data_IF_695047176851
#
_entry.id   IF_695047176851
#
_cell.length_a   1.000
_cell.length_b   1.000
_cell.length_c   1.000
_cell.angle_alpha   90.00
_cell.angle_beta   90.00
_cell.angle_gamma   90.00
#
_symmetry.space_group_name_H-M   'P 1'
#
loop_
_entity.id
_entity.type
_entity.pdbx_description
1 polymer ?
#
# COMPACT_ATOMS: atom_id res chain seq x y z
N UNK A 1 -25.67 -4.66 -9.64
CA UNK A 1 -25.96 -4.45 -8.69
C UNK A 1 -24.55 -3.52 -8.86
N UNK A 2 -23.94 -2.26 -8.58
CA UNK A 2 -22.11 -2.14 -8.25
C UNK A 2 -22.54 -2.89 -7.34
N UNK A 3 -20.58 -2.74 -7.28
CA UNK A 3 -20.52 -4.26 -5.87
C UNK A 3 -20.58 -3.79 -4.76
N UNK A 4 -20.27 -1.95 -4.31
CA UNK A 4 -20.20 -1.64 -3.02
C UNK A 4 -22.24 -1.94 -2.41
N UNK A 5 -22.93 -1.57 -3.67
CA UNK A 5 -24.24 -2.33 -3.07
C UNK A 5 -24.25 -3.62 -2.87
N UNK A 6 -23.96 -4.34 -3.38
CA UNK A 6 -24.14 -6.00 -3.32
C UNK A 6 -23.67 -5.72 -1.72
N UNK A 7 -23.01 -5.24 -0.72
CA UNK A 7 -22.84 -5.10 0.53
C UNK A 7 -23.93 -4.53 0.72
N UNK A 8 -25.25 -4.80 1.96
CA UNK A 8 -26.01 -3.90 2.22
C UNK A 8 -26.30 -3.11 3.68
N UNK A 9 -26.32 -2.07 3.59
CA UNK A 9 -26.48 -0.84 4.90
C UNK A 9 -26.36 -2.07 6.14
N UNK A 10 -25.48 -2.09 7.11
CA UNK A 10 -25.86 -2.64 8.56
C UNK A 10 -26.10 -1.99 9.09
N UNK A 11 -27.02 -2.54 9.81
CA UNK A 11 -27.09 -1.28 11.51
C UNK A 11 -25.85 -0.93 11.74
N UNK A 12 -25.20 0.33 11.57
CA UNK A 12 -24.92 0.89 11.94
C UNK A 12 -24.44 0.91 13.78
N UNK A 13 -23.58 0.26 14.36
CA UNK A 13 -23.72 0.37 15.12
C UNK A 13 -22.87 1.83 16.16
N UNK A 14 -23.24 2.64 17.15
CA UNK A 14 -22.01 4.03 17.61
C UNK A 14 -21.58 3.37 18.64
N UNK A 15 -20.72 3.01 18.49
CA UNK A 15 -19.36 2.41 19.21
C UNK A 15 -18.07 3.26 19.08
N UNK A 16 -18.06 3.56 19.74
CA UNK A 16 -17.25 5.08 19.80
C UNK A 16 -15.75 4.81 19.23
N UNK A 17 -15.27 5.96 17.90
CA UNK A 17 -13.92 5.12 16.94
C UNK A 17 -12.36 5.29 17.49
N UNK A 18 -12.55 5.48 18.42
CA UNK A 18 -11.07 5.20 19.39
C UNK A 18 -10.58 3.82 19.32
N UNK A 19 -9.34 4.21 18.89
CA UNK A 19 -8.38 3.11 18.88
C UNK A 19 -7.49 3.36 20.17
N UNK A 20 -7.67 1.89 21.14
CA UNK A 20 -6.77 1.63 22.07
C UNK A 20 -5.57 1.04 22.20
N UNK A 21 -5.73 0.81 20.72
CA UNK A 21 -4.35 0.48 20.12
C UNK A 21 -3.14 1.98 19.85
N UNK A 22 -3.02 2.89 20.54
CA UNK A 22 -1.98 4.03 20.31
C UNK A 22 -0.45 3.12 21.01
N UNK A 23 0.56 2.94 20.26
CA UNK A 23 1.92 2.54 20.56
C UNK A 23 1.79 0.75 20.46
N UNK A 24 2.96 0.72 20.39
CA UNK A 24 3.83 -0.75 19.72
C UNK A 24 3.36 -2.20 20.62
N UNK A 25 1.57 -2.21 20.51
CA UNK A 25 1.86 -3.87 20.05
C UNK A 25 2.48 -5.01 19.45
N UNK A 26 2.90 -5.97 20.29
CA UNK A 26 3.91 -6.84 19.82
C UNK A 26 2.75 -7.39 18.49
N UNK A 27 3.52 -7.57 16.91
CA UNK A 27 2.85 -7.65 16.15
C UNK A 27 2.04 -8.77 16.12
N UNK A 28 2.38 -10.04 16.98
CA UNK A 28 1.84 -11.28 17.41
C UNK A 28 0.09 -10.99 17.54
N UNK A 29 0.02 -10.04 18.56
CA UNK A 29 -1.20 -9.47 19.20
C UNK A 29 -1.68 -8.79 18.27
N UNK A 30 -1.74 -8.41 17.51
CA UNK A 30 -2.36 -7.50 16.53
C UNK A 30 -3.00 -8.39 15.75
N UNK A 31 -2.31 -9.22 15.29
CA UNK A 31 -2.92 -10.54 14.05
C UNK A 31 -3.55 -11.27 14.79
N UNK A 32 -3.56 -11.78 16.66
CA UNK A 32 -4.65 -12.06 16.74
C UNK A 32 -6.09 -11.63 17.33
N UNK A 33 -5.75 -10.11 17.52
CA UNK A 33 -6.78 -9.33 17.30
C UNK A 33 -7.71 -9.15 16.32
N UNK A 34 -7.00 -8.96 14.90
CA UNK A 34 -7.81 -8.94 13.89
C UNK A 34 -8.84 -10.36 13.20
N UNK A 35 -8.00 -11.48 13.64
CA UNK A 35 -8.19 -12.60 13.38
C UNK A 35 -9.37 -13.28 14.07
N UNK A 36 -9.09 -12.51 15.41
CA UNK A 36 -10.15 -13.38 16.53
C UNK A 36 -10.98 -12.53 16.58
N UNK A 37 -11.27 -11.37 16.86
CA UNK A 37 -11.47 -10.19 17.39
C UNK A 37 -13.12 -10.30 16.50
N UNK A 38 -14.51 -9.74 17.68
CA UNK A 38 -15.31 -9.79 16.95
C UNK A 38 -15.73 -8.54 16.18
N UNK A 39 -15.92 -8.19 15.19
CA UNK A 39 -15.83 -7.79 13.65
C UNK A 39 -17.40 -6.53 13.93
N UNK A 40 -17.40 -5.63 14.29
CA UNK A 40 -18.56 -4.38 14.46
C UNK A 40 -18.09 -3.43 12.95
N UNK A 41 -19.29 -3.39 12.40
CA UNK A 41 -19.16 -2.37 11.17
C UNK A 41 -19.68 -1.64 11.77
N UNK A 42 -18.85 0.05 11.14
CA UNK A 42 -19.09 1.10 11.81
C UNK A 42 -19.65 2.33 10.75
N UNK A 43 -19.18 1.50 9.71
CA UNK A 43 -20.06 2.33 8.21
C UNK A 43 -18.84 1.97 6.63
N UNK A 44 -19.49 2.74 6.01
CA UNK A 44 -18.98 2.57 4.72
C UNK A 44 -17.87 3.89 4.26
N UNK A 45 -17.07 2.92 4.04
CA UNK A 45 -15.70 4.38 3.01
C UNK A 45 -16.67 4.67 1.77
N UNK A 46 -17.01 5.64 1.33
CA UNK A 46 -17.45 6.37 -0.07
C UNK A 46 -16.50 6.52 -0.74
N UNK A 47 -16.76 6.47 -2.33
CA UNK A 47 -16.01 6.46 -4.07
C UNK A 47 -15.10 5.69 -3.72
N UNK A 48 -15.29 4.24 -3.21
CA UNK A 48 -14.31 3.38 -3.81
C UNK A 48 -15.05 2.20 -4.51
N UNK A 49 -14.09 1.51 -5.95
CA UNK A 49 -15.08 1.06 -6.72
C UNK A 49 -15.33 -0.28 -6.08
N UNK A 50 -14.83 -0.79 -5.24
CA UNK A 50 -14.94 -2.25 -3.93
C UNK A 50 -15.75 -1.68 -3.17
N UNK A 51 -16.69 -2.61 -2.30
CA UNK A 51 -17.37 -2.45 -0.93
C UNK A 51 -15.81 -2.34 -0.23
N UNK A 52 -15.57 -1.17 0.89
CA UNK A 52 -14.42 -0.95 1.39
C UNK A 52 -15.45 -0.19 2.90
N UNK A 53 -15.04 -1.27 4.23
CA UNK A 53 -15.92 -0.93 5.56
C UNK A 53 -14.82 -0.23 6.66
N UNK A 54 -15.84 1.01 7.15
CA UNK A 54 -15.24 0.85 8.17
C UNK A 54 -15.35 0.20 9.45
N UNK A 55 -14.39 -0.71 10.53
CA UNK A 55 -15.12 -1.63 11.58
C UNK A 55 -14.39 -1.34 12.82
N UNK A 56 -14.93 -1.60 13.56
CA UNK A 56 -14.01 -1.85 14.98
C UNK A 56 -13.87 -3.19 15.01
N UNK A 57 -12.81 -3.59 16.14
CA UNK A 57 -12.60 -5.10 16.08
C UNK A 57 -12.37 -5.16 17.49
N UNK A 58 -12.73 -6.41 18.03
CA UNK A 58 -12.47 -6.69 19.66
C UNK A 58 -12.39 -7.54 20.09
N UNK A 59 -11.13 -8.16 20.62
CA UNK A 59 -10.60 -9.34 21.44
C UNK A 59 -10.35 -9.16 22.77
N UNK A 60 -10.49 -10.00 23.41
CA UNK A 60 -9.68 -10.12 24.91
C UNK A 60 -9.62 -8.60 25.51
N UNK A 61 -10.77 -7.61 25.65
CA UNK A 61 -10.20 -6.46 25.89
C UNK A 61 -9.66 -5.17 25.78
N UNK A 62 -9.04 -5.56 24.33
CA UNK A 62 -8.40 -5.09 23.30
C UNK A 62 -9.20 -4.40 22.19
N UNK A 63 -9.16 -3.02 21.86
CA UNK A 63 -9.91 -2.52 20.58
C UNK A 63 -9.22 -1.50 19.80
N UNK A 64 -9.33 -1.94 18.73
CA UNK A 64 -8.75 -1.12 17.18
C UNK A 64 -10.10 -0.89 15.68
N UNK A 65 -9.56 0.19 15.13
CA UNK A 65 -10.26 0.73 14.40
C UNK A 65 -9.75 -0.31 12.98
N UNK A 66 -10.21 -0.77 11.94
CA UNK A 66 -9.69 -1.47 10.96
C UNK A 66 -10.90 -1.36 9.72
N UNK A 67 -10.26 -1.87 8.73
CA UNK A 67 -10.87 -2.13 6.90
C UNK A 67 -11.13 -3.43 7.02
N UNK A 68 -12.34 -3.39 6.85
CA UNK A 68 -12.56 -5.01 5.91
C UNK A 68 -13.68 -5.04 4.64
N UNK A 69 -12.73 -5.47 3.96
CA UNK A 69 -12.99 -5.94 2.32
C UNK A 69 -13.53 -7.04 2.22
N UNK A 70 -14.88 -7.21 2.09
CA UNK A 70 -15.60 -8.55 1.59
C UNK A 70 -15.62 -9.06 0.16
N UNK A 71 -15.08 -10.47 -0.21
CA UNK A 71 -15.08 -10.97 -1.40
C UNK A 71 -16.33 -10.37 -1.79
N UNK A 72 -17.53 -10.50 -1.36
CA UNK A 72 -18.86 -10.53 -1.85
C UNK A 72 -18.85 -8.89 -2.51
N UNK A 73 -18.11 -8.28 -2.16
CA UNK A 73 -18.00 -6.63 -2.39
C UNK A 73 -17.26 -6.33 -3.50
N UNK A 74 -16.42 -7.15 -3.67
CA UNK A 74 -15.27 -7.01 -5.14
C UNK A 74 -16.20 -6.84 -6.60
N UNK A 75 -15.52 -5.82 -6.97
CA UNK A 75 -15.83 -5.68 -8.60
C UNK A 75 -14.86 -6.90 -9.13
N UNK A 76 -15.55 -7.70 -10.11
CA UNK A 76 -14.64 -8.72 -10.85
C UNK A 76 -13.90 -7.66 -11.77
N UNK A 77 -12.44 -7.69 -12.02
CA UNK A 77 -11.82 -7.07 -13.27
C UNK A 77 -11.49 -8.29 -14.32
N UNK A 78 -11.73 -8.00 -15.40
CA UNK A 78 -11.08 -8.68 -16.40
C UNK A 78 -9.90 -8.99 -17.01
N UNK A 79 -8.65 -8.71 -16.31
CA UNK A 79 -7.22 -8.41 -16.46
C UNK A 79 -6.97 -9.31 -15.00
N UNK A 80 -7.71 -9.29 -13.65
CA UNK A 80 -7.18 -10.17 -12.42
C UNK A 80 -8.46 -11.59 -12.35
N UNK A 81 -8.71 -12.40 -13.64
CA UNK A 81 -9.87 -13.54 -13.62
C UNK A 81 -9.43 -14.18 -12.71
N UNK A 82 -8.62 -14.33 -12.02
CA UNK A 82 -8.70 -15.30 -10.82
C UNK A 82 -8.41 -14.67 -9.87
N UNK A 83 -8.65 -15.58 -8.66
CA UNK A 83 -8.73 -15.52 -7.34
C UNK A 83 -9.39 -14.34 -6.32
N UNK A 84 -9.24 -13.32 -5.81
CA UNK A 84 -9.89 -12.92 -5.17
C UNK A 84 -9.16 -10.94 -4.30
N UNK A 85 -9.55 -9.84 -4.76
CA UNK A 85 -8.73 -8.92 -4.00
C UNK A 85 -8.45 -8.95 -3.18
N UNK A 86 -9.18 -9.40 -2.15
CA UNK A 86 -8.98 -9.59 -0.85
C UNK A 86 -7.88 -10.52 -0.35
N UNK A 87 -7.53 -11.68 -0.74
CA UNK A 87 -6.41 -12.27 -0.77
C UNK A 87 -5.37 -11.96 -1.76
N UNK A 88 -5.28 -11.10 -1.83
CA UNK A 88 -3.69 -10.31 -2.61
C UNK A 88 -3.67 -9.54 -2.03
N UNK A 89 -4.28 -8.75 -1.22
CA UNK A 89 -4.02 -8.03 0.21
C UNK A 89 -3.16 -8.30 0.95
N UNK A 90 -3.84 -9.45 1.90
CA UNK A 90 -3.06 -10.69 2.87
C UNK A 90 -1.68 -10.91 2.06
N UNK A 91 -1.49 -11.51 0.71
CA UNK A 91 -0.63 -11.79 -0.15
C UNK A 91 0.38 -10.87 -0.14
N UNK A 92 0.54 -9.72 -0.41
CA UNK A 92 1.00 -8.39 -0.09
C UNK A 92 1.87 -8.06 1.32
N UNK A 93 0.89 -8.07 2.38
CA UNK A 93 1.16 -7.92 3.42
C UNK A 93 2.15 -9.04 4.01
N UNK A 94 1.99 -10.64 3.58
CA UNK A 94 2.76 -12.00 3.70
C UNK A 94 4.36 -11.68 3.35
N UNK A 95 4.28 -11.31 2.22
CA UNK A 95 5.71 -10.39 0.95
C UNK A 95 6.40 -9.66 2.00
N UNK A 96 5.55 -8.65 2.83
CA UNK A 96 6.42 -7.52 3.13
C UNK A 96 7.25 -7.38 4.30
N UNK A 97 5.88 -8.94 5.10
CA UNK A 97 6.80 -9.24 6.64
C UNK A 97 7.85 -9.83 6.30
N UNK A 98 8.18 -11.10 4.87
CA UNK A 98 9.36 -11.61 4.64
C UNK A 98 10.33 -10.93 4.51
N UNK A 99 10.46 -9.58 3.49
CA UNK A 99 11.32 -9.02 3.68
C UNK A 99 11.96 -8.28 5.01
N UNK A 100 11.19 -8.70 5.71
CA UNK A 100 11.47 -8.24 7.24
C UNK A 100 11.52 -6.91 7.63
N UNK A 101 10.25 -6.17 6.57
CA UNK A 101 9.60 -4.81 6.58
C UNK A 101 8.06 -4.90 7.30
N UNK A 102 8.11 -3.20 7.67
CA UNK A 102 6.79 -2.80 8.22
C UNK A 102 5.86 -2.09 7.18
N UNK A 103 5.57 -2.23 5.96
CA UNK A 103 5.43 -1.17 5.16
C UNK A 103 4.02 -1.40 4.28
N UNK A 104 3.08 -2.21 5.01
CA UNK A 104 2.03 -2.67 4.97
C UNK A 104 1.56 -2.99 5.97
N UNK A 105 0.13 -3.08 6.64
CA UNK A 105 -0.70 -2.77 7.86
C UNK A 105 -1.00 -3.93 7.86
N UNK A 106 -0.84 -4.03 9.34
CA UNK A 106 -1.43 -6.10 9.51
C UNK A 106 -2.74 -6.14 8.81
N UNK A 107 -2.65 -7.58 7.98
CA UNK A 107 -4.00 -7.79 6.94
C UNK A 107 -3.95 -9.28 7.47
N UNK A 108 -5.09 -9.37 7.80
CA UNK A 108 -5.34 -11.10 7.68
C UNK A 108 -6.82 -11.82 6.97
N UNK A 109 -6.81 -12.63 6.95
CA UNK A 109 -8.04 -13.68 5.80
C UNK A 109 -8.91 -14.21 6.83
N UNK A 110 -10.02 -14.03 6.78
CA UNK A 110 -11.01 -14.26 7.91
C UNK A 110 -12.70 -14.02 7.56
N UNK A 111 -13.69 -15.09 7.82
CA UNK A 111 -15.05 -14.68 8.09
C UNK A 111 -15.26 -13.33 8.75
N UNK A 112 -15.75 -12.75 7.81
CA UNK A 112 -16.63 -11.33 8.75
C UNK A 112 -18.04 -11.71 8.35
N UNK A 113 -18.56 -10.26 8.68
CA UNK A 113 -20.71 -10.22 8.47
C UNK A 113 -21.05 -10.26 7.00
N UNK A 114 -20.40 -10.18 5.91
CA UNK A 114 -20.55 -9.99 4.79
C UNK A 114 -20.04 -11.33 4.08
N UNK A 115 -19.52 -12.60 4.41
CA UNK A 115 -18.80 -13.63 4.33
C UNK A 115 -17.40 -13.14 4.50
N UNK A 116 -16.04 -14.57 3.83
CA UNK A 116 -14.72 -14.19 3.64
C UNK A 116 -14.70 -12.77 3.31
N UNK A 117 -13.58 -12.37 3.91
CA UNK A 117 -12.84 -11.01 3.67
C UNK A 117 -11.37 -10.62 4.23
N UNK A 118 -11.21 -9.55 3.57
CA UNK A 118 -9.60 -8.95 4.19
C UNK A 118 -9.90 -8.26 5.42
N UNK A 119 -9.09 -7.82 6.38
CA UNK A 119 -9.29 -7.60 7.96
C UNK A 119 -8.22 -6.98 7.63
N UNK A 120 -7.63 -5.38 7.35
CA UNK A 120 -6.71 -4.87 7.79
C UNK A 120 -6.86 -3.47 9.07
N UNK A 121 -5.42 -3.30 9.86
CA UNK A 121 -5.03 -2.59 10.64
C UNK A 121 -5.42 -1.05 10.49
N UNK A 122 -6.52 -0.03 10.53
CA UNK A 122 -6.61 1.27 10.40
C UNK A 122 -5.24 2.15 10.73
N UNK A 123 -4.89 2.28 9.92
CA UNK A 123 -3.53 3.54 9.96
C UNK A 123 -4.25 4.98 10.45
N UNK A 124 -3.98 5.71 11.27
CA UNK A 124 -4.17 7.03 11.63
C UNK A 124 -2.90 7.67 10.82
N UNK A 125 -3.52 8.52 10.10
CA UNK A 125 -2.64 9.87 9.52
C UNK A 125 -3.18 11.15 10.34
N UNK A 126 -2.08 11.58 10.86
CA UNK A 126 -2.10 12.90 11.60
C UNK A 126 -3.08 13.83 10.67
N UNK A 127 -4.13 14.55 11.42
CA UNK A 127 -5.08 15.22 10.67
C UNK A 127 -3.80 16.22 10.35
N UNK A 128 -4.67 16.71 8.85
CA UNK A 128 -3.34 17.71 7.95
C UNK A 128 -4.04 18.83 8.67
N UNK A 129 -2.48 19.09 9.44
CA UNK A 129 -2.16 20.39 10.10
C UNK A 129 -2.77 21.49 8.98
N UNK A 130 -3.62 22.21 9.62
CA UNK A 130 -4.56 23.02 8.47
C UNK A 130 -2.87 24.34 7.92
N UNK A 131 -3.10 24.66 6.84
CA UNK A 131 -2.17 25.62 5.77
C UNK A 131 -2.28 26.85 6.47
N UNK A 132 -1.63 27.51 7.21
CA UNK A 132 -1.08 28.26 8.60
C UNK A 132 0.34 28.97 7.94
N UNK A 133 0.77 29.94 6.95
CA UNK A 133 2.09 30.27 6.86
C UNK A 133 2.56 30.98 8.48
N UNK A 134 3.28 30.46 9.37
CA UNK A 134 4.23 31.15 9.82
C UNK A 134 4.29 30.45 11.15
N UNK A 135 5.68 30.06 11.52
CA UNK A 135 6.06 29.94 13.46
C UNK A 135 5.80 28.97 13.83
N UNK A 136 6.80 28.32 14.50
CA UNK A 136 6.92 27.25 15.44
C UNK A 136 8.30 25.92 15.10
N UNK A 137 9.26 26.27 15.65
CA UNK A 137 10.31 24.97 15.47
C UNK A 137 10.13 24.07 16.48
N UNK A 138 9.83 22.41 16.35
CA UNK A 138 9.92 21.58 16.78
C UNK A 138 10.08 20.24 15.79
N UNK A 139 11.46 19.61 16.29
CA UNK A 139 12.15 18.75 15.46
C UNK A 139 11.11 17.60 14.47
N UNK A 140 10.57 18.23 13.45
CA UNK A 140 10.05 17.50 11.93
C UNK A 140 11.53 17.02 11.10
N UNK A 141 11.42 15.99 10.60
CA UNK A 141 11.99 15.39 9.50
C UNK A 141 12.48 16.16 8.55
N UNK A 142 13.22 16.73 7.93
CA UNK A 142 13.95 17.13 7.02
C UNK A 142 12.71 17.36 5.52
N UNK A 143 11.60 18.12 5.07
CA UNK A 143 11.81 18.48 3.81
C UNK A 143 10.36 18.24 3.09
N UNK A 144 9.58 17.92 3.25
CA UNK A 144 8.05 18.66 2.97
C UNK A 144 7.23 19.46 3.12
N UNK A 145 7.54 20.28 3.48
CA UNK A 145 6.92 21.98 3.71
C UNK A 145 8.13 23.02 3.68
N UNK A 146 7.71 23.90 2.16
CA UNK A 146 9.09 24.71 1.77
C UNK A 146 10.03 24.82 0.76
N UNK A 147 10.31 23.86 0.09
CA UNK A 147 10.71 24.01 -1.50
C UNK A 147 10.11 25.31 -2.27
N UNK A 148 11.32 26.31 -2.43
CA UNK A 148 10.62 27.17 -3.50
C UNK A 148 10.31 26.44 -4.89
N UNK A 149 9.14 26.44 -5.12
CA UNK A 149 8.35 26.35 -6.54
C UNK A 149 8.18 24.77 -6.95
N UNK A 150 7.80 23.72 -5.58
CA UNK A 150 6.83 22.53 -5.47
C UNK A 150 5.58 23.03 -4.60
N UNK A 151 4.27 22.41 -5.32
CA UNK A 151 3.19 22.14 -5.22
C UNK A 151 2.67 20.94 -4.42
N UNK A 152 2.46 20.67 -2.82
CA UNK A 152 2.14 19.25 -2.30
C UNK A 152 1.64 18.97 -2.96
N UNK A 153 1.19 17.79 -3.40
CA UNK A 153 -0.22 16.77 -3.69
C UNK A 153 -0.30 15.75 -2.56
N UNK A 154 0.77 15.44 -1.20
CA UNK A 154 0.88 14.79 -0.34
C UNK A 154 2.05 15.06 0.19
N UNK A 155 2.02 14.45 1.32
CA UNK A 155 3.14 14.43 2.47
C UNK A 155 4.35 14.28 1.65
N UNK A 156 4.58 13.21 0.83
CA UNK A 156 5.82 12.49 0.32
C UNK A 156 5.51 12.47 -1.46
N UNK A 157 4.59 13.67 -1.91
CA UNK A 157 4.39 13.68 -3.54
C UNK A 157 4.21 15.67 -3.41
N UNK A 158 4.67 15.78 -4.51
CA UNK A 158 4.30 17.32 -4.81
C UNK A 158 4.59 17.08 -6.94
N UNK A 159 4.08 18.49 -7.09
CA UNK A 159 4.48 19.10 -8.19
C UNK A 159 5.05 19.96 -8.41
N UNK A 160 6.16 19.68 -9.14
CA UNK A 160 7.16 20.72 -9.70
C UNK A 160 7.07 21.50 -11.10
N UNK A 161 7.92 22.47 -11.80
CA UNK A 161 7.69 23.35 -12.96
C UNK A 161 7.93 22.06 -13.93
N UNK A 162 7.44 21.47 -15.13
CA UNK A 162 7.93 20.53 -16.04
C UNK A 162 9.11 21.16 -17.07
N UNK A 163 9.50 21.97 -16.96
CA UNK A 163 10.77 22.22 -17.36
C UNK A 163 12.22 22.18 -16.65
N UNK A 164 12.07 22.01 -15.43
CA UNK A 164 12.95 22.17 -14.57
C UNK A 164 13.62 20.61 -13.72
N UNK A 165 14.78 20.43 -13.28
CA UNK A 165 14.90 19.22 -13.41
C UNK A 165 14.14 19.40 -11.51
N UNK A 166 13.97 18.11 -10.98
CA UNK A 166 13.08 17.80 -9.63
C UNK A 166 14.59 19.13 -8.96
N UNK A 167 14.03 19.27 -7.92
CA UNK A 167 14.43 19.88 -6.90
C UNK A 167 15.21 18.89 -5.80
N UNK A 168 16.56 19.15 -4.67
CA UNK A 168 17.39 18.79 -4.16
C UNK A 168 16.55 18.02 -2.82
N UNK A 169 16.55 16.64 -2.91
CA UNK A 169 15.65 16.35 -2.03
C UNK A 169 14.56 15.76 -2.74
N UNK A 170 14.05 15.51 -3.67
CA UNK A 170 12.98 15.01 -5.05
C UNK A 170 13.64 14.50 -5.68
N UNK A 171 12.83 13.45 -6.26
CA UNK A 171 12.80 12.85 -7.30
C UNK A 171 11.34 12.85 -8.47
N UNK A 172 12.12 12.48 -9.91
CA UNK A 172 11.05 12.73 -10.81
C UNK A 172 10.65 11.45 -10.80
N UNK A 173 8.95 11.45 -11.14
CA UNK A 173 8.12 9.99 -11.56
C UNK A 173 8.30 10.12 -13.51
N UNK A 174 7.54 11.81 -13.68
CA UNK A 174 7.42 11.93 -14.83
C UNK A 174 6.50 12.92 -15.38
N UNK A 175 5.94 13.19 -15.87
CA UNK A 175 5.11 14.53 -16.52
C UNK A 175 3.77 14.25 -16.70
N UNK A 176 3.05 14.67 -15.56
CA UNK A 176 1.54 14.71 -15.80
C UNK A 176 0.52 16.02 -15.91
N UNK A 177 -0.42 15.57 -16.25
CA UNK A 177 -1.77 17.00 -16.66
C UNK A 177 -1.82 17.17 -15.46
N UNK A 178 -2.26 18.88 -15.01
CA UNK A 178 -2.76 19.02 -14.01
C UNK A 178 -4.17 19.67 -14.23
N UNK A 179 -5.01 19.35 -13.62
CA UNK A 179 -6.75 20.18 -13.31
C UNK A 179 -6.30 21.45 -13.20
N UNK A 180 -6.75 22.12 -14.57
CA UNK A 180 -7.02 23.61 -15.41
C UNK A 180 -6.37 23.64 -16.55
N UNK A 181 -5.27 22.85 -17.02
CA UNK A 181 -4.85 22.62 -18.42
C UNK A 181 -3.11 23.15 -17.68
N UNK A 182 -2.39 22.20 -18.83
CA UNK A 182 -0.77 22.34 -18.27
C UNK A 182 -0.35 21.09 -17.83
N UNK A 183 1.03 20.85 -18.09
CA UNK A 183 1.84 19.92 -17.65
C UNK A 183 2.64 20.07 -16.48
N UNK A 184 3.15 19.29 -15.45
CA UNK A 184 3.84 19.87 -14.31
C UNK A 184 4.62 18.06 -14.11
N UNK A 185 5.68 18.37 -13.90
CA UNK A 185 6.80 17.09 -13.18
C UNK A 185 6.00 16.29 -11.85
N UNK A 186 5.46 15.64 -11.87
CA UNK A 186 5.30 14.91 -10.83
C UNK A 186 6.59 14.36 -10.03
N UNK A 187 6.62 14.60 -8.88
CA UNK A 187 8.11 14.10 -7.92
C UNK A 187 7.64 13.65 -6.28
N UNK A 188 8.40 12.62 -6.42
CA UNK A 188 8.38 12.12 -4.88
C UNK A 188 9.39 12.64 -3.97
N UNK A 189 9.54 12.55 -2.70
CA UNK A 189 10.71 12.47 -2.01
C UNK A 189 11.86 11.45 -1.61
N UNK A 190 12.62 11.95 -2.04
CA UNK A 190 13.86 11.20 -1.59
C UNK A 190 13.94 10.72 -0.14
N UNK A 191 13.51 10.05 -0.11
CA UNK A 191 13.03 8.74 1.22
C UNK A 191 13.33 7.49 1.43
N UNK A 192 13.91 7.03 2.26
CA UNK A 192 14.51 5.39 2.50
C UNK A 192 13.22 4.39 2.73
N UNK A 193 12.04 5.13 3.21
CA UNK A 193 11.22 4.56 3.11
C UNK A 193 10.26 3.92 2.31
N UNK A 194 10.01 5.25 1.43
CA UNK A 194 9.35 5.01 0.03
C UNK A 194 10.61 4.18 -1.11
N UNK A 195 11.37 4.02 -1.08
CA UNK A 195 12.65 3.35 -1.51
C UNK A 195 12.84 2.06 -1.71
N UNK A 196 12.44 1.63 -0.13
CA UNK A 196 11.54 0.59 -0.24
C UNK A 196 10.60 -0.26 -0.39
N UNK A 197 9.11 0.74 -0.19
CA UNK A 197 8.10 0.48 -1.02
C UNK A 197 8.08 0.41 -2.48
N UNK A 198 8.97 0.77 -2.68
CA UNK A 198 9.09 0.95 -4.72
C UNK A 198 9.71 -0.80 -4.57
N UNK A 199 10.80 -1.28 -3.71
CA UNK A 199 11.17 -2.77 -3.86
C UNK A 199 10.06 -3.57 -3.57
N UNK A 200 8.67 -3.15 -2.80
CA UNK A 200 7.90 -4.52 -2.22
C UNK A 200 6.82 -4.16 -3.92
N UNK A 201 6.42 -2.83 -4.25
CA UNK A 201 5.62 -2.87 -5.38
C UNK A 201 6.01 -3.20 -6.63
N UNK A 202 7.83 -3.44 -6.98
CA UNK A 202 8.22 -4.20 -8.14
C UNK A 202 7.76 -5.70 -7.89
N UNK A 203 8.21 -6.02 -6.62
CA UNK A 203 8.16 -7.79 -5.84
C UNK A 203 6.68 -8.21 -6.42
N UNK A 204 5.83 -7.22 -5.87
CA UNK A 204 4.90 -7.37 -5.98
C UNK A 204 3.69 -7.71 -6.92
N UNK A 205 4.64 -6.73 -8.05
CA UNK A 205 3.69 -6.37 -9.03
C UNK A 205 2.53 -5.03 -8.89
N UNK A 206 2.63 -4.45 -8.44
CA UNK A 206 1.80 -3.69 -7.85
C UNK A 206 1.30 -2.48 -9.18
N UNK A 207 0.15 -2.69 -9.71
CA UNK A 207 -0.34 -2.03 -11.17
C UNK A 207 -1.31 -0.86 -10.60
N UNK A 208 -1.41 -0.28 -9.14
CA UNK A 208 -2.39 0.47 -8.74
C UNK A 208 -1.51 1.78 -7.89
N UNK A 209 -0.18 1.68 -7.21
CA UNK A 209 -0.01 2.53 -6.53
C UNK A 209 -0.08 3.84 -6.88
N UNK A 210 -0.71 4.78 -6.27
CA UNK A 210 -1.15 6.01 -6.22
C UNK A 210 -0.83 6.89 -4.96
N UNK A 211 -0.63 8.23 -4.87
CA UNK A 211 -0.57 8.94 -3.86
C UNK A 211 -1.22 8.58 -2.54
N UNK A 212 -2.70 9.03 -2.76
CA UNK A 212 -3.42 8.64 -1.95
C UNK A 212 -3.53 6.76 -1.23
N UNK A 213 -2.16 5.86 -1.68
CA UNK A 213 -2.24 5.05 -0.76
C UNK A 213 -0.85 5.05 -0.03
N UNK A 214 -0.26 6.08 0.30
CA UNK A 214 0.85 6.68 1.19
C UNK A 214 0.01 6.91 2.43
N UNK A 215 0.23 6.12 3.35
CA UNK A 215 -0.40 7.09 4.96
C UNK A 215 1.59 7.05 5.38
N UNK A 216 1.24 8.35 5.79
CA UNK A 216 2.15 8.74 6.63
C UNK A 216 1.27 8.68 8.36
N UNK A 217 2.20 8.42 9.37
CA UNK A 217 1.62 8.49 11.07
C UNK A 217 2.75 9.31 11.18
N UNK A 218 2.40 9.96 12.44
CA UNK A 218 2.47 11.26 13.56
C UNK A 218 4.10 10.89 13.82
N UNK A 219 4.35 9.37 14.11
CA UNK A 219 5.28 8.67 14.40
C UNK A 219 6.78 8.75 13.56
N UNK A 220 6.15 9.08 12.51
CA UNK A 220 6.55 9.23 11.22
C UNK A 220 6.62 7.44 10.31
N UNK A 221 6.00 6.62 10.46
CA UNK A 221 5.75 5.60 9.55
C UNK A 221 5.49 5.43 9.00
N UNK A 222 5.60 5.16 7.76
CA UNK A 222 5.35 4.75 6.03
C UNK A 222 4.20 3.59 6.15
N UNK A 223 3.12 3.33 5.26
CA UNK A 223 2.40 2.49 4.64
C UNK A 223 2.20 2.51 3.58
N UNK A 224 2.00 1.20 3.02
CA UNK A 224 1.33 1.33 1.89
C UNK A 224 0.12 0.38 2.07
N UNK A 225 -1.01 0.84 1.46
CA UNK A 225 -2.28 0.36 1.16
C UNK A 225 -3.13 0.14 0.12
N UNK A 226 -3.75 -0.44 -0.05
CA UNK A 226 -4.41 -1.05 -1.82
C UNK A 226 -3.72 -1.41 -2.41
N UNK A 227 -3.67 -2.91 -1.78
CA UNK A 227 -2.85 -4.15 -3.32
C UNK A 227 -3.48 -4.91 -3.77
N UNK A 228 -5.04 -4.80 -3.62
CA UNK A 228 -5.80 -5.56 -4.74
C UNK A 228 -5.62 -5.82 -5.97
N UNK A 229 -4.52 -5.14 -6.26
CA UNK A 229 -3.91 -4.84 -7.98
C UNK A 229 -2.42 -5.35 -8.22
N UNK A 230 -2.84 -6.43 -7.32
CA UNK A 230 -1.17 -6.78 -7.39
C UNK A 230 -0.80 -8.93 -7.90
N UNK A 231 0.31 -9.24 -7.92
CA UNK A 231 0.80 -10.40 -8.00
C UNK A 231 0.65 -10.61 -9.65
N UNK A 232 0.08 -9.97 -10.42
CA UNK A 232 -0.12 -10.62 -11.95
C UNK A 232 0.73 -11.25 -12.62
N UNK A 233 0.73 -11.76 -13.30
CA UNK A 233 1.87 -13.05 -13.94
C UNK A 233 2.83 -12.00 -15.45
N UNK A 234 1.90 -11.11 -16.16
CA UNK A 234 2.93 -10.29 -17.05
C UNK A 234 3.23 -8.86 -16.25
N UNK A 235 3.63 -8.23 -16.27
CA UNK A 235 4.34 -7.34 -16.23
C UNK A 235 3.21 -6.58 -16.31
N UNK A 236 2.91 -5.46 -14.90
CA UNK A 236 1.75 -4.33 -14.82
C UNK A 236 1.71 -3.61 -13.87
N UNK A 237 3.43 -3.44 -13.64
CA UNK A 237 4.00 -2.58 -12.64
C UNK A 237 3.78 -1.14 -12.97
N UNK A 238 2.61 -0.85 -12.18
CA UNK A 238 1.98 1.19 -12.31
C UNK A 238 2.34 1.83 -10.95
N UNK A 239 2.91 2.66 -10.73
CA UNK A 239 3.59 2.99 -9.38
C UNK A 239 4.06 4.67 -9.44
N UNK A 240 3.88 5.23 -8.28
CA UNK A 240 4.28 6.88 -8.12
C UNK A 240 5.30 6.86 -7.99
N UNK A 241 6.47 5.53 -7.66
CA UNK A 241 7.92 5.56 -7.23
C UNK A 241 9.20 5.34 -8.06
N UNK A 242 8.40 5.94 -9.19
CA UNK A 242 9.68 5.36 -10.52
C UNK A 242 10.93 6.29 -10.32
N UNK A 243 10.94 6.99 -9.66
CA UNK A 243 12.20 8.13 -9.08
C UNK A 243 13.59 7.27 -8.94
N UNK A 244 13.57 6.17 -8.79
CA UNK A 244 14.80 5.63 -8.71
C UNK A 244 15.21 4.90 -9.47
N UNK A 245 14.08 4.34 -11.31
CA UNK A 245 14.06 3.44 -12.03
C UNK A 245 15.42 3.54 -12.48
N UNK A 246 15.93 2.40 -12.51
CA UNK A 246 17.39 1.72 -13.12
C UNK A 246 18.52 2.10 -12.46
N UNK A 247 18.24 3.42 -11.31
CA UNK A 247 19.28 2.96 -10.22
C UNK A 247 19.31 1.82 -9.50
N UNK A 248 21.14 1.63 -8.79
CA UNK A 248 21.06 0.50 -7.85
C UNK A 248 20.33 0.28 -6.85
N UNK A 249 20.01 -0.89 -6.66
CA UNK A 249 18.89 -1.37 -5.17
C UNK A 249 20.59 -1.02 -4.27
N UNK A 250 19.89 -0.41 -2.54
CA UNK A 250 20.63 -0.61 -1.95
C UNK A 250 20.62 -2.16 -1.30
N UNK A 251 21.92 -2.07 -0.58
CA UNK A 251 22.32 -3.41 -0.28
C UNK A 251 21.48 -3.96 0.89
N UNK A 252 20.61 -2.79 1.86
CA UNK A 252 19.94 -3.69 2.78
C UNK A 252 18.65 -4.14 1.57
N UNK A 253 17.95 -3.92 0.66
CA UNK A 253 17.01 -4.10 -0.85
C UNK A 253 17.91 -5.24 -1.30
N UNK A 254 18.56 -5.56 -1.26
CA UNK A 254 19.34 -6.91 -1.79
C UNK A 254 19.51 -7.84 -0.62
N UNK A 255 19.60 -7.88 0.52
CA UNK A 255 19.58 -8.51 1.54
C UNK A 255 18.23 -8.98 1.98
N UNK A 256 17.15 -8.02 2.18
CA UNK A 256 15.66 -8.39 1.98
C UNK A 256 15.14 -9.31 0.66
N UNK A 257 15.55 -9.00 -0.33
CA UNK A 257 15.07 -10.06 -1.75
C UNK A 257 15.78 -11.28 -1.23
N UNK A 258 17.07 -11.60 -0.82
CA UNK A 258 17.86 -12.99 -0.18
C UNK A 258 16.66 -13.66 0.27
N UNK A 259 16.61 -12.96 1.97
CA UNK A 259 15.30 -13.53 2.64
C UNK A 259 14.22 -13.90 2.02
N UNK A 260 13.83 -12.93 1.39
CA UNK A 260 12.68 -13.56 0.60
C UNK A 260 13.01 -14.44 -0.42
N UNK A 261 13.76 -14.79 -1.25
CA UNK A 261 14.09 -15.71 -1.88
C UNK A 261 14.23 -16.83 -1.25
N UNK A 262 15.19 -17.00 -0.45
CA UNK A 262 14.82 -17.89 0.67
C UNK A 262 13.56 -18.38 0.93
N UNK A 263 12.43 -17.83 1.83
CA UNK A 263 11.56 -18.08 2.22
C UNK A 263 10.18 -18.22 1.25
N UNK A 264 10.50 -17.81 -0.36
CA UNK A 264 9.84 -18.59 -2.07
C UNK A 264 10.13 -20.14 -1.48
N UNK A 265 11.50 -20.80 -1.32
CA UNK A 265 12.14 -22.27 -1.63
C UNK A 265 10.97 -23.24 -1.44
N UNK A 266 10.48 -24.34 -2.23
CA UNK A 266 10.10 -25.49 -1.76
C UNK A 266 9.91 -26.04 -0.39
N UNK A 267 8.24 -25.76 -0.08
CA UNK A 267 8.07 -26.55 1.25
C UNK A 267 8.43 -25.48 2.21
N UNK A 268 8.75 -24.32 2.09
CA UNK A 268 8.85 -23.25 2.87
C UNK A 268 7.30 -22.90 3.32
N UNK A 269 6.92 -22.37 5.16
CA UNK A 269 5.56 -22.05 5.39
C UNK A 269 5.28 -20.80 4.49
N UNK A 270 5.85 -19.67 4.23
CA UNK A 270 5.23 -18.50 3.63
C UNK A 270 5.05 -18.89 1.70
N UNK A 271 5.55 -20.04 1.50
CA UNK A 271 5.29 -20.74 -0.05
C UNK A 271 3.95 -21.06 0.40
N UNK A 272 3.72 -22.12 0.86
CA UNK A 272 2.29 -22.45 1.92
C UNK A 272 1.40 -21.96 2.21
N UNK A 273 1.36 -20.88 2.24
CA UNK A 273 1.08 -19.62 2.37
C UNK A 273 0.42 -19.32 1.44
N UNK A 274 1.23 -18.49 0.60
CA UNK A 274 0.78 -18.19 -0.48
C UNK A 274 0.48 -18.45 -1.57
N UNK A 275 0.34 -20.02 -1.51
CA UNK A 275 -0.51 -20.84 -2.31
C UNK A 275 -1.85 -20.96 -1.86
N UNK A 276 -1.85 -20.33 -0.94
CA UNK A 276 -3.60 -20.17 -0.49
C UNK A 276 -4.27 -19.02 -0.77
N UNK A 277 -4.03 -18.03 -1.53
CA UNK A 277 -3.75 -16.76 -1.35
C UNK A 277 -3.60 -16.21 -3.42
N UNK A 278 -2.68 -16.61 -3.41
CA UNK A 278 -2.30 -16.52 -5.09
C UNK A 278 -2.49 -17.57 -5.66
N UNK A 279 -2.58 -17.86 -7.31
CA UNK A 279 -2.56 -19.10 -8.22
C UNK A 279 -0.92 -19.56 -8.52
N UNK A 280 -0.81 -21.07 -8.84
CA UNK A 280 0.58 -21.18 -8.70
C UNK A 280 1.26 -20.11 -9.77
N UNK A 281 0.75 -19.86 -11.12
CA UNK A 281 1.38 -19.00 -11.97
C UNK A 281 1.95 -17.68 -11.36
N UNK A 282 1.20 -16.98 -10.24
CA UNK A 282 1.39 -15.96 -10.18
C UNK A 282 2.43 -15.96 -8.52
N UNK A 283 2.00 -17.35 -7.89
CA UNK A 283 3.42 -17.64 -7.13
C UNK A 283 4.45 -17.69 -8.14
N UNK A 284 4.88 -18.38 -8.96
CA UNK A 284 5.94 -18.65 -9.89
C UNK A 284 5.93 -17.35 -10.85
N UNK A 285 5.45 -16.10 -11.28
CA UNK A 285 6.58 -15.14 -11.88
C UNK A 285 6.75 -13.71 -10.14
N UNK A 286 5.99 -14.06 -9.07
CA UNK A 286 7.02 -13.61 -7.88
C UNK A 286 8.34 -14.09 -8.18
N UNK A 287 8.42 -15.20 -7.19
CA UNK A 287 9.70 -15.85 -7.82
C UNK A 287 10.89 -15.15 -9.07
N UNK A 288 9.82 -15.19 -10.19
CA UNK A 288 11.06 -15.12 -11.35
C UNK A 288 11.51 -13.63 -11.48
N UNK A 289 10.34 -12.82 -10.36
CA UNK A 289 10.49 -11.30 -10.26
C UNK A 289 11.37 -10.74 -9.42
N UNK A 290 11.56 -11.91 -8.11
CA UNK A 290 12.59 -11.68 -7.39
C UNK A 290 13.96 -12.07 -7.50
N UNK A 291 14.01 -13.39 -8.43
CA UNK A 291 15.41 -14.12 -9.02
C UNK A 291 15.90 -12.78 -9.90
N UNK A 292 14.73 -11.98 -10.67
CA UNK A 292 15.57 -10.83 -11.54
C UNK A 292 16.11 -9.60 -11.17
N UNK A 293 15.32 -9.34 -9.95
CA UNK A 293 15.88 -8.18 -9.33
C UNK A 293 17.22 -8.52 -8.73
N UNK A 294 16.85 -9.86 -7.51
CA UNK A 294 18.64 -10.21 -7.32
C UNK A 294 19.70 -10.27 -8.55
N UNK A 295 19.50 -10.52 -9.41
CA UNK A 295 20.38 -10.82 -10.67
C UNK A 295 20.67 -9.30 -11.27
N UNK A 296 19.76 -8.40 -11.51
CA UNK A 296 20.36 -7.24 -12.50
C UNK A 296 20.49 -6.47 -11.32
N UNK A 297 20.52 -6.07 -9.72
CA UNK A 297 20.93 -5.32 -8.41
C UNK A 297 20.44 -4.18 -9.07
N UNK A 298 19.03 -4.00 -9.99
CA UNK A 298 19.13 -2.61 -9.81
C UNK A 298 17.51 -2.35 -10.11
N UNK A 299 17.28 -1.08 -9.26
CA UNK A 299 15.27 -1.18 -9.51
C UNK A 299 14.86 -0.97 -11.17
N UNK A 300 14.02 -1.50 -11.46
CA UNK A 300 13.41 -1.74 -12.74
C UNK A 300 12.91 -0.45 -13.11
N UNK A 301 12.74 -0.25 -14.30
CA UNK A 301 12.08 0.02 -15.33
C UNK A 301 11.15 0.21 -16.15
N UNK A 302 9.94 1.29 -16.43
CA UNK A 302 9.02 0.95 -17.09
C UNK A 302 8.94 0.29 -18.15
N UNK A 303 8.16 -0.75 -18.23
CA UNK A 303 8.47 -1.65 -19.56
C UNK A 303 8.03 -0.85 -20.91
N UNK A 304 7.14 0.21 -21.04
CA UNK A 304 6.14 0.58 -22.03
C UNK A 304 5.13 0.19 -22.60
N UNK A 305 5.01 -1.24 -22.33
CA UNK A 305 3.83 -2.05 -22.84
C UNK A 305 2.15 -1.72 -22.14
N UNK A 306 2.58 -1.54 -20.96
CA UNK A 306 1.35 -0.46 -20.03
C UNK A 306 1.92 1.09 -19.74
N UNK A 307 0.49 2.26 -19.34
CA UNK A 307 1.41 3.56 -18.68
C UNK A 307 1.72 2.90 -17.33
N UNK A 308 2.97 3.78 -17.60
CA UNK A 308 3.83 3.77 -16.11
C UNK A 308 2.87 4.01 -14.83
N UNK A 309 2.41 5.00 -14.80
CA UNK A 309 1.81 6.15 -13.88
C UNK A 309 0.36 5.91 -13.78
N UNK A 310 -0.09 5.31 -12.52
CA UNK A 310 -1.34 4.98 -12.31
C UNK A 310 -2.47 5.99 -12.60
N UNK A 311 -3.73 6.11 -12.70
CA UNK A 311 -4.86 6.67 -12.74
C UNK A 311 -5.95 6.74 -12.14
N UNK A 312 -6.29 7.98 -11.31
CA UNK A 312 -5.93 8.84 -11.60
C UNK A 312 -4.14 9.17 -10.27
N UNK A 313 -3.60 9.74 -10.55
CA UNK A 313 -1.89 9.61 -9.83
C UNK A 313 -2.21 10.44 -8.49
N UNK A 314 -3.22 11.28 -8.09
CA UNK A 314 -3.25 11.54 -6.77
C UNK A 314 -4.82 12.14 -6.67
#
# INVERSE_FOLDING_TARGET
MPAPERVPPGPVTTAASGSELSGSAPAGSVTALLSEGELTVLGRIPAASNAVLHCAVVHQGRRAACVYKPVAGEQPLWDFPDGTLAQREVAAHEVCAALGWELVPPTVLREGPYGPGMVQLWIDQPEDAPEEPGAGAGTAAPGAAGAPGLVPVGRLLALADAERPAPAGWRAIGLAEVPGGGTALLVHADDARLRRLAVLDAVINNSDRKGGHLLTTADGRLYGIDHGVTFHTDDKLRTLLWGWAGEPLPDEALTALGRLAAALGEDEPLTTRLAALVTPAELAALRDRVAALLASGTHPVPSGEWPAIPWPPV
#
